data_IF_140479504651
#
_entry.id   IF_140479504651
#
_cell.length_a   1.000
_cell.length_b   1.000
_cell.length_c   1.000
_cell.angle_alpha   90.00
_cell.angle_beta   90.00
_cell.angle_gamma   90.00
#
_symmetry.space_group_name_H-M   'P 1'
#
loop_
_entity.id
_entity.type
_entity.pdbx_description
1 polymer ?
#
# COMPACT_ATOMS: atom_id res chain seq x y z
N UNK A 1 2.30 6.44 21.81
CA UNK A 1 2.77 6.54 20.62
C UNK A 1 2.90 5.13 19.77
N UNK A 2 4.21 4.59 20.24
CA UNK A 2 4.61 2.63 20.09
C UNK A 2 2.92 2.22 19.67
N UNK A 3 2.51 1.92 20.72
CA UNK A 3 1.37 1.18 20.81
C UNK A 3 0.27 0.82 20.20
N UNK A 4 0.09 2.35 19.56
CA UNK A 4 -1.17 2.68 18.66
C UNK A 4 -0.28 2.57 16.98
N UNK A 5 0.76 2.31 16.77
CA UNK A 5 1.12 2.35 15.51
C UNK A 5 0.96 0.87 15.30
N UNK A 6 1.66 0.21 16.25
CA UNK A 6 1.73 -1.33 16.36
C UNK A 6 0.40 -2.19 15.90
N UNK A 7 -0.72 -1.63 16.30
CA UNK A 7 -2.42 -1.91 16.35
C UNK A 7 -2.81 -1.65 15.08
N UNK A 8 -2.32 -0.38 14.67
CA UNK A 8 -2.28 -0.14 12.77
C UNK A 8 -1.72 -0.94 12.10
N UNK A 9 -0.39 -1.09 12.59
CA UNK A 9 0.12 -2.14 11.91
C UNK A 9 -0.57 -3.37 11.60
N UNK A 10 -0.71 -3.75 12.63
CA UNK A 10 -1.37 -5.33 12.81
C UNK A 10 -2.48 -5.48 12.20
N UNK A 11 -3.55 -4.14 12.28
CA UNK A 11 -4.71 -4.04 11.42
C UNK A 11 -4.15 -3.98 9.65
N UNK A 12 -3.25 -3.23 8.96
CA UNK A 12 -2.94 -3.30 8.01
C UNK A 12 -2.79 -4.82 7.49
N UNK A 13 -2.28 -5.41 8.07
CA UNK A 13 -1.83 -7.15 7.79
C UNK A 13 -3.10 -7.65 7.51
N UNK A 14 -4.00 -7.59 8.75
CA UNK A 14 -5.11 -8.16 8.76
C UNK A 14 -6.26 -8.10 7.81
N UNK A 15 -5.89 -6.37 7.28
CA UNK A 15 -7.13 -5.83 6.05
C UNK A 15 -5.94 -6.19 5.19
N UNK A 16 -5.05 -6.46 4.90
CA UNK A 16 -4.14 -6.13 3.57
C UNK A 16 -4.71 -6.27 2.31
N UNK A 17 -5.77 -7.61 1.95
CA UNK A 17 -6.50 -7.45 1.08
C UNK A 17 -7.09 -6.00 0.68
N UNK A 18 -7.98 -5.91 1.47
CA UNK A 18 -9.11 -4.58 1.69
C UNK A 18 -7.94 -3.09 1.50
N UNK A 19 -7.21 -2.89 2.06
CA UNK A 19 -5.90 -1.86 1.87
C UNK A 19 -5.68 -1.63 0.21
N UNK A 20 -4.79 -3.33 0.18
CA UNK A 20 -4.36 -3.14 -1.16
C UNK A 20 -5.69 -2.71 -2.61
N UNK A 21 -6.94 -3.37 -2.32
CA UNK A 21 -7.96 -2.70 -3.09
C UNK A 21 -8.10 -1.50 -3.04
N UNK A 22 -8.04 -1.00 -2.11
CA UNK A 22 -8.22 0.86 -1.87
C UNK A 22 -7.05 1.77 -2.68
N UNK A 23 -5.69 1.34 -2.13
CA UNK A 23 -4.66 1.68 -3.06
C UNK A 23 -4.67 1.62 -4.24
N UNK A 24 -5.32 0.72 -4.79
CA UNK A 24 -6.16 0.27 -6.25
C UNK A 24 -6.66 1.57 -7.14
N UNK A 25 -8.23 1.40 -5.89
CA UNK A 25 -9.12 2.22 -6.40
C UNK A 25 -8.36 3.61 -6.36
N UNK A 26 -7.48 4.15 -5.85
CA UNK A 26 -6.91 5.53 -5.19
C UNK A 26 -5.63 5.81 -6.20
N UNK A 27 -5.14 4.47 -6.32
CA UNK A 27 -3.67 5.57 -7.45
C UNK A 27 -3.70 4.10 -8.27
N UNK A 28 -3.38 4.53 -9.46
CA UNK A 28 -2.98 3.17 -10.84
C UNK A 28 -2.27 2.61 -10.09
N UNK A 29 -2.14 1.64 -9.38
CA UNK A 29 -1.61 0.95 -9.24
C UNK A 29 -1.95 -0.52 -10.02
N UNK A 30 -1.05 -0.85 -10.83
CA UNK A 30 -1.36 -2.08 -11.72
C UNK A 30 -0.18 -3.09 -11.73
N UNK A 31 -0.10 -4.64 -11.84
CA UNK A 31 0.63 -5.87 -11.88
C UNK A 31 1.64 -5.48 -12.95
N UNK A 32 3.33 -4.93 -12.42
CA UNK A 32 4.44 -4.60 -12.50
C UNK A 32 4.49 -3.10 -12.83
N UNK A 33 3.86 -2.20 -12.32
CA UNK A 33 3.85 -0.86 -12.29
C UNK A 33 5.23 -1.03 -10.91
N UNK A 34 5.52 0.64 -11.58
CA UNK A 34 6.51 1.37 -10.42
C UNK A 34 5.29 2.03 -9.14
N UNK A 35 5.62 1.36 -7.91
CA UNK A 35 4.57 1.96 -6.68
C UNK A 35 5.89 2.80 -5.89
N UNK A 36 5.50 4.03 -5.63
CA UNK A 36 6.22 5.27 -4.71
C UNK A 36 5.76 5.12 -3.12
N UNK A 37 6.98 5.58 -2.49
CA UNK A 37 6.63 5.11 -0.97
C UNK A 37 5.64 5.62 -0.47
N UNK A 38 5.86 7.67 -1.33
CA UNK A 38 4.89 8.31 -0.91
C UNK A 38 3.31 8.17 -0.86
N UNK A 39 3.48 7.60 -2.39
CA UNK A 39 1.62 6.80 -2.40
C UNK A 39 1.33 5.65 -1.77
N UNK A 40 2.01 4.71 -0.94
CA UNK A 40 1.98 3.85 0.20
C UNK A 40 1.74 5.09 1.20
N UNK A 41 2.48 5.78 2.05
CA UNK A 41 2.38 7.18 2.36
C UNK A 41 0.39 7.50 2.67
N UNK A 42 0.76 8.54 1.84
CA UNK A 42 -0.56 8.92 1.28
C UNK A 42 -2.09 8.40 1.80
N UNK A 43 -1.82 6.66 1.23
CA UNK A 43 -2.30 5.69 1.18
C UNK A 43 -3.13 5.34 2.39
N UNK A 44 -1.86 5.18 3.43
CA UNK A 44 -2.05 4.44 4.59
C UNK A 44 -3.09 5.80 5.39
N UNK A 45 -2.32 7.22 4.97
CA UNK A 45 -2.80 8.09 5.91
C UNK A 45 -4.55 8.32 5.67
N UNK A 46 -4.65 8.27 4.38
CA UNK A 46 -6.01 8.33 3.56
C UNK A 46 -6.94 6.92 4.46
N UNK A 47 -6.67 6.23 4.29
CA UNK A 47 -7.27 4.56 4.62
C UNK A 47 -7.43 4.73 6.12
N UNK A 48 -6.56 5.49 7.24
CA UNK A 48 -7.59 5.36 8.32
C UNK A 48 -8.20 6.68 8.50
N UNK A 49 -7.94 8.11 7.97
CA UNK A 49 -8.83 8.91 8.04
C UNK A 49 -10.33 8.52 7.31
N UNK A 50 -10.33 7.46 6.45
CA UNK A 50 -11.28 7.57 6.05
C UNK A 50 -12.65 6.01 7.56
N UNK A 51 -11.60 5.77 8.06
CA UNK A 51 -11.99 4.91 8.93
C UNK A 51 -12.15 5.61 10.36
N UNK A 52 -12.20 6.75 10.44
CA UNK A 52 -12.12 8.09 11.71
C UNK A 52 -10.88 7.86 12.76
N UNK A 53 -10.17 7.22 11.69
CA UNK A 53 -8.42 7.33 12.88
C UNK A 53 -7.46 8.20 12.17
N UNK A 54 -7.24 9.36 13.47
CA UNK A 54 -6.32 10.12 13.12
C UNK A 54 -5.13 9.47 13.49
N UNK A 55 -4.03 9.91 12.51
CA UNK A 55 -2.26 9.46 12.30
C UNK A 55 -1.89 10.81 11.73
N UNK A 56 -1.01 10.93 12.94
CA UNK A 56 0.10 12.09 12.32
C UNK A 56 0.84 11.67 10.86
N UNK A 57 1.59 12.73 10.20
CA UNK A 57 2.45 12.30 9.13
C UNK A 57 3.43 11.79 9.32
N UNK A 58 4.39 11.98 10.23
CA UNK A 58 5.02 11.07 11.12
C UNK A 58 4.95 9.55 11.35
N UNK A 59 3.86 9.20 12.09
CA UNK A 59 3.37 8.31 12.56
C UNK A 59 2.62 6.87 11.23
N UNK A 60 2.46 7.80 10.45
CA UNK A 60 1.68 7.41 8.91
C UNK A 60 2.76 7.35 7.79
N UNK A 61 4.05 7.75 7.91
CA UNK A 61 5.56 7.27 7.49
C UNK A 61 5.79 6.36 8.11
N UNK A 62 6.04 5.78 9.21
CA UNK A 62 6.70 5.52 10.13
C UNK A 62 5.62 4.00 9.61
N UNK A 63 4.77 4.27 9.67
CA UNK A 63 4.14 3.09 9.16
C UNK A 63 4.03 2.35 7.51
N UNK A 64 4.17 3.78 6.88
CA UNK A 64 4.59 3.09 5.42
C UNK A 64 5.92 2.42 5.10
N UNK A 65 6.69 2.69 5.98
CA UNK A 65 8.07 2.13 6.15
C UNK A 65 7.78 0.36 6.38
N UNK A 66 7.52 0.13 8.09
CA UNK A 66 7.24 -0.76 8.20
C UNK A 66 5.99 -1.92 7.23
N UNK A 67 5.50 -1.21 6.57
CA UNK A 67 4.18 -2.11 5.86
C UNK A 67 5.10 -2.48 4.59
N UNK A 68 5.70 -1.57 3.36
CA UNK A 68 6.49 -2.03 2.81
C UNK A 68 7.09 -3.13 3.27
N UNK A 69 8.47 -2.53 3.59
CA UNK A 69 8.84 -4.27 4.42
C UNK A 69 8.41 -5.37 4.19
N UNK A 70 7.16 -5.51 5.17
CA UNK A 70 6.22 -6.53 5.10
C UNK A 70 5.73 -7.04 3.79
N UNK A 71 5.16 -6.23 2.92
CA UNK A 71 4.55 -6.71 1.61
C UNK A 71 5.93 -6.71 0.58
N UNK A 72 7.29 -6.77 0.92
CA UNK A 72 8.29 -7.34 0.26
C UNK A 72 8.58 -8.78 1.00
N UNK A 73 8.46 -9.11 2.03
CA UNK A 73 8.79 -10.51 3.01
C UNK A 73 7.66 -11.18 2.63
N UNK A 74 6.16 -10.57 1.74
CA UNK A 74 5.45 -11.18 0.78
C UNK A 74 5.53 -11.84 -0.38
N UNK A 75 6.35 -11.16 -0.71
CA UNK A 75 7.02 -11.04 -2.51
C UNK A 75 5.83 -10.26 -3.42
N UNK A 76 5.08 -9.47 -2.85
CA UNK A 76 3.94 -8.31 -3.10
C UNK A 76 4.75 -7.01 -3.77
N UNK A 77 6.21 -6.71 -2.93
CA UNK A 77 6.68 -5.43 -3.72
C UNK A 77 8.12 -6.26 -3.94
N UNK A 78 8.35 -6.19 -5.30
CA UNK A 78 9.83 -6.19 -5.38
C UNK A 78 10.78 -5.12 -5.47
N UNK A 79 11.49 -4.55 -4.71
CA UNK A 79 12.43 -3.08 -4.15
C UNK A 79 13.21 -2.89 -5.81
N UNK A 80 13.28 -2.09 -6.08
CA UNK A 80 13.75 -1.20 -7.50
C UNK A 80 14.56 0.05 -6.81
N UNK A 81 14.34 0.68 -6.07
CA UNK A 81 15.06 1.59 -5.12
C UNK A 81 14.89 1.90 -3.84
N UNK A 82 15.43 2.82 -2.88
CA UNK A 82 15.17 2.97 -1.82
C UNK A 82 14.00 3.29 -1.55
N UNK A 83 13.31 4.20 -2.12
CA UNK A 83 11.40 4.26 -2.04
C UNK A 83 10.89 4.06 -2.88
N UNK A 84 10.88 2.84 -4.28
CA UNK A 84 10.13 2.44 -5.16
C UNK A 84 10.13 1.22 -5.44
N UNK A 85 9.16 0.47 -5.28
CA UNK A 85 8.99 -1.10 -5.82
C UNK A 85 8.15 -1.14 -6.89
N UNK A 86 8.08 -2.52 -7.46
CA UNK A 86 7.65 -3.24 -8.62
C UNK A 86 6.62 -3.59 -7.67
N UNK A 87 5.02 -3.47 -8.52
CA UNK A 87 3.72 -4.42 -7.31
C UNK A 87 4.03 -5.74 -8.55
N UNK A 88 4.29 -6.57 -7.98
CA UNK A 88 4.03 -8.37 -8.10
C UNK A 88 3.09 -8.69 -7.25
N UNK A 89 1.88 -8.11 -8.06
CA UNK A 89 0.80 -9.19 -7.09
C UNK A 89 -0.17 -9.33 -8.54
N UNK A 90 -0.79 -11.16 -8.96
CA UNK A 90 -1.26 -10.99 -9.86
C UNK A 90 -2.78 -10.62 -9.91
N UNK A 91 -3.15 -10.69 -8.40
CA UNK A 91 -4.48 -9.96 -8.63
C UNK A 91 -4.51 -8.90 -9.05
N UNK A 92 -4.12 -8.06 -9.22
CA UNK A 92 -3.75 -6.83 -9.99
C UNK A 92 -3.27 -6.62 -11.69
N UNK A 93 -3.08 -8.08 -12.17
CA UNK A 93 -3.33 -7.95 -13.27
C UNK A 93 -4.55 -7.06 -14.28
N UNK A 94 -4.57 -6.43 -14.93
CA UNK A 94 -5.40 -5.56 -15.53
C UNK A 94 -5.86 -6.73 -16.71
N UNK A 95 -6.76 -7.81 -16.64
CA UNK A 95 -7.52 -8.48 -18.09
C UNK A 95 -7.97 -7.40 -18.76
N UNK A 96 -7.81 -6.87 -19.64
CA UNK A 96 -8.95 -6.36 -20.88
C UNK A 96 -7.95 -5.58 -21.50
N UNK A 97 -7.35 -6.10 -22.51
CA UNK A 97 -6.49 -5.03 -23.80
C UNK A 97 -7.82 -5.23 -24.42
N UNK A 98 -9.05 -4.05 -24.35
CA UNK A 98 -10.10 -4.10 -25.39
C UNK A 98 -9.82 -2.83 -26.08
N UNK A 99 -9.26 -3.01 -27.28
CA UNK A 99 -9.11 -1.89 -28.75
C UNK A 99 -10.60 -1.92 -28.56
N UNK A 100 -11.09 -0.83 -28.61
CA UNK A 100 -12.77 -0.64 -29.31
C UNK A 100 -12.33 -0.07 -30.70
N UNK A 101 -13.17 -1.36 -31.64
CA UNK A 101 -13.31 -1.23 -32.60
C UNK A 101 -11.75 -1.21 -33.36
#
# INVERSE_FOLDING_TARGET
MKKILNKYFEQLKSEQQIFLNYLKAKFPVFHNSNFFFRDLHYGIKGYFEKKGKKISYSGSQELAGKFAEYLEEQGIFVKTSEKTWKVDFPEFVTTVQGDPL
#
